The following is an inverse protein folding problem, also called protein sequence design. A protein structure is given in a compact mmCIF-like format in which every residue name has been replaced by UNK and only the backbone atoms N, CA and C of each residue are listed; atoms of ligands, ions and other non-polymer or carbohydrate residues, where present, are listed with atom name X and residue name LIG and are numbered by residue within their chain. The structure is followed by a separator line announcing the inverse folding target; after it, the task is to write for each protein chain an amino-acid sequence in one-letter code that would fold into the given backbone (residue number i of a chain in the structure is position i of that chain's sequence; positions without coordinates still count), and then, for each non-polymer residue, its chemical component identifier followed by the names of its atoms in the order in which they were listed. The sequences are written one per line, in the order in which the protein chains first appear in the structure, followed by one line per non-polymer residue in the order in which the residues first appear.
data_IF_485092665698
#
_entry.id   IF_485092665698
#
_cell.length_a   1.000
_cell.length_b   1.000
_cell.length_c   1.000
_cell.angle_alpha   90.00
_cell.angle_beta   90.00
_cell.angle_gamma   90.00
#
_symmetry.space_group_name_H-M   'P 1'
#
loop_
_entity.id
_entity.type
_entity.pdbx_description
1 polymer ?
#
# COMPACT_ATOMS: atom_id res chain seq x y z
N UNK A 1 3.06 61.64 19.58
CA UNK A 1 3.89 62.60 19.58
C UNK A 1 5.14 61.47 19.48
N UNK A 2 5.52 60.90 17.94
CA UNK A 2 6.37 61.53 17.48
C UNK A 2 7.62 60.88 18.29
N UNK A 3 8.33 59.86 17.45
CA UNK A 3 9.68 59.74 15.90
C UNK A 3 9.94 58.47 15.38
N UNK A 4 9.61 57.79 14.10
CA UNK A 4 10.34 56.97 13.57
C UNK A 4 12.15 57.53 13.42
N UNK A 5 13.03 56.67 14.04
CA UNK A 5 14.41 56.90 13.56
C UNK A 5 14.84 55.45 13.58
N UNK A 6 15.45 54.82 12.69
CA UNK A 6 16.57 54.65 11.86
C UNK A 6 17.40 53.63 12.42
N UNK A 7 17.76 52.54 11.06
CA UNK A 7 19.21 51.62 11.45
C UNK A 7 19.94 51.66 12.26
N UNK A 8 20.58 51.00 12.58
CA UNK A 8 22.14 50.91 12.32
C UNK A 8 22.58 49.45 13.16
N UNK A 9 23.74 48.77 12.14
CA UNK A 9 23.96 47.06 12.14
C UNK A 9 24.65 47.14 12.83
N UNK A 10 25.02 45.98 13.84
CA UNK A 10 25.91 44.97 14.44
C UNK A 10 26.56 43.85 14.55
N UNK A 11 26.65 43.74 13.36
CA UNK A 11 26.67 42.06 13.03
C UNK A 11 28.44 41.44 13.52
N UNK A 12 27.81 41.20 14.92
CA UNK A 12 28.59 40.24 15.74
C UNK A 12 29.19 38.87 15.18
N UNK A 13 30.17 38.49 14.56
CA UNK A 13 30.49 37.32 13.94
C UNK A 13 30.88 37.19 15.09
N UNK A 14 30.34 35.67 15.49
CA UNK A 14 30.43 34.57 16.69
C UNK A 14 30.82 33.55 15.79
N UNK A 15 32.45 33.30 15.77
CA UNK A 15 32.91 32.08 14.91
C UNK A 15 33.17 30.77 15.84
N UNK A 16 32.03 30.31 15.57
CA UNK A 16 32.02 28.89 16.58
C UNK A 16 32.99 28.02 15.59
N UNK A 17 33.83 27.86 15.57
CA UNK A 17 35.29 26.57 15.79
C UNK A 17 34.32 25.34 16.07
N UNK A 18 33.53 24.58 15.54
CA UNK A 18 33.54 23.48 15.61
C UNK A 18 33.76 22.14 14.09
N UNK A 19 35.08 21.49 14.82
CA UNK A 19 35.35 20.39 14.19
C UNK A 19 34.39 19.28 14.39
N UNK A 20 33.34 19.13 13.22
CA UNK A 20 33.02 17.99 13.57
C UNK A 20 33.51 16.92 12.34
N UNK A 21 34.40 16.11 12.86
CA UNK A 21 34.44 14.86 11.86
C UNK A 21 33.56 14.55 11.17
N UNK A 22 33.13 14.68 10.14
CA UNK A 22 32.08 13.72 9.37
C UNK A 22 32.20 12.36 9.42
N UNK A 23 32.47 11.61 10.61
CA UNK A 23 32.40 10.04 11.16
C UNK A 23 30.72 9.29 10.16
N UNK A 24 30.98 9.23 9.23
CA UNK A 24 29.47 8.02 8.64
C UNK A 24 28.71 8.03 9.57
N UNK A 25 27.92 8.27 9.78
CA UNK A 25 26.55 7.68 10.37
C UNK A 25 26.10 6.52 9.92
N UNK A 26 26.42 5.54 9.86
CA UNK A 26 26.03 4.10 9.14
C UNK A 26 24.63 3.89 10.06
N UNK A 27 23.44 4.68 9.38
CA UNK A 27 22.13 4.78 9.79
C UNK A 27 21.40 3.20 9.69
N UNK A 28 21.87 2.68 11.45
CA UNK A 28 21.58 1.64 11.84
C UNK A 28 19.84 1.83 12.62
N UNK A 29 19.17 2.28 11.70
CA UNK A 29 17.48 2.02 11.85
C UNK A 29 17.49 0.37 11.89
N UNK A 30 17.36 0.20 13.01
CA UNK A 30 16.41 -1.08 13.69
C UNK A 30 15.60 -0.36 14.80
N UNK A 31 14.54 -0.42 14.46
CA UNK A 31 13.21 0.08 15.67
C UNK A 31 12.24 -0.73 15.50
N UNK A 32 12.41 -1.82 14.59
CA UNK A 32 11.13 -2.76 14.72
C UNK A 32 12.09 -3.97 14.38
N UNK A 33 12.40 -5.15 15.49
CA UNK A 33 12.64 -6.18 15.62
C UNK A 33 12.22 -7.56 14.67
N UNK A 34 11.32 -6.95 13.81
CA UNK A 34 10.46 -7.57 13.16
C UNK A 34 11.02 -7.56 11.52
N UNK A 35 11.40 -8.95 11.07
CA UNK A 35 11.90 -9.22 10.07
C UNK A 35 10.52 -9.36 8.55
N UNK A 36 10.57 -8.98 7.36
CA UNK A 36 9.93 -8.60 6.38
C UNK A 36 9.91 -10.15 5.97
N UNK A 37 8.82 -10.54 5.95
CA UNK A 37 8.91 -12.07 5.22
C UNK A 37 7.63 -11.85 3.74
N UNK A 38 8.55 -12.80 2.69
CA UNK A 38 7.95 -12.28 1.32
C UNK A 38 7.73 -13.68 0.76
N UNK A 39 6.94 -13.88 0.11
CA UNK A 39 6.70 -14.92 -0.52
C UNK A 39 7.67 -15.08 -2.15
N UNK A 40 8.32 -16.45 -2.09
CA UNK A 40 9.07 -16.74 -2.75
C UNK A 40 8.26 -17.54 -4.17
N UNK A 41 9.27 -17.91 -4.95
CA UNK A 41 8.12 -18.42 -5.93
C UNK A 41 8.70 -20.38 -5.99
N UNK A 42 9.57 -20.39 -5.02
CA UNK A 42 9.62 -21.81 -4.61
C UNK A 42 8.69 -22.53 -3.30
N UNK A 43 8.22 -21.58 -2.99
CA UNK A 43 6.80 -21.99 -2.10
C UNK A 43 5.20 -20.64 -2.89
N UNK A 44 5.04 -21.32 -3.80
CA UNK A 44 4.22 -20.18 -4.35
C UNK A 44 3.10 -20.23 -3.13
N UNK A 45 2.54 -19.58 -3.06
CA UNK A 45 1.26 -19.32 -1.73
C UNK A 45 0.19 -19.35 -2.82
N UNK A 46 -0.26 -18.64 -3.91
CA UNK A 46 -1.10 -19.11 -4.68
C UNK A 46 -2.15 -20.51 -4.89
N UNK A 47 -1.82 -21.12 -5.02
CA UNK A 47 -1.94 -22.73 -5.30
C UNK A 47 -2.83 -22.75 -3.99
N UNK A 48 -2.18 -22.75 -2.74
CA UNK A 48 -2.94 -23.29 -1.52
C UNK A 48 -3.80 -22.26 -1.28
N UNK A 49 -3.55 -20.70 -1.48
CA UNK A 49 -4.13 -19.77 -1.20
C UNK A 49 -6.03 -19.38 -2.16
N UNK A 50 -5.86 -20.37 -3.05
CA UNK A 50 -6.79 -20.37 -3.95
C UNK A 50 -7.37 -21.80 -3.66
N UNK A 51 -7.15 -22.72 -3.48
CA UNK A 51 -7.69 -23.64 -2.98
C UNK A 51 -9.15 -23.44 -2.26
N UNK A 52 -10.34 -24.24 -2.67
CA UNK A 52 -11.76 -24.18 -2.46
C UNK A 52 -11.68 -24.76 -1.02
N UNK A 53 -11.20 -25.76 -0.76
CA UNK A 53 -11.42 -26.15 0.86
C UNK A 53 -10.34 -25.07 1.74
N UNK A 54 -9.62 -24.36 1.50
CA UNK A 54 -8.94 -23.53 1.95
C UNK A 54 -9.25 -22.53 2.73
N UNK A 55 -9.93 -21.94 0.96
CA UNK A 55 -10.77 -20.94 1.25
C UNK A 55 -11.83 -21.05 1.73
N UNK A 56 -12.61 -21.88 2.07
CA UNK A 56 -13.70 -22.15 3.27
C UNK A 56 -13.17 -22.43 4.49
N UNK A 57 -12.29 -23.23 4.77
CA UNK A 57 -11.55 -23.06 6.11
C UNK A 57 -11.55 -21.74 6.59
N UNK A 58 -10.79 -21.29 5.60
CA UNK A 58 -10.48 -19.41 6.28
C UNK A 58 -11.65 -18.59 6.69
N UNK A 59 -12.88 -18.83 5.85
CA UNK A 59 -13.98 -18.53 5.69
C UNK A 59 -14.63 -18.64 7.38
N UNK A 60 -14.81 -19.85 7.36
CA UNK A 60 -14.97 -20.81 9.20
C UNK A 60 -14.47 -20.26 9.73
N UNK A 61 -13.16 -19.75 9.74
CA UNK A 61 -12.27 -19.15 11.07
C UNK A 61 -12.49 -17.82 11.11
N UNK A 62 -12.88 -17.13 10.18
CA UNK A 62 -12.69 -15.36 10.27
C UNK A 62 -14.04 -15.43 11.31
N UNK A 63 -15.18 -16.02 11.02
CA UNK A 63 -16.85 -15.66 11.44
C UNK A 63 -17.02 -14.50 11.17
N UNK A 64 -17.66 -14.76 10.55
CA UNK A 64 -18.71 -12.74 10.00
C UNK A 64 -19.05 -12.52 10.74
N UNK A 65 -18.84 -10.97 11.02
CA UNK A 65 -19.51 -9.92 12.22
C UNK A 65 -20.32 -9.12 11.24
N UNK A 66 -21.70 -9.21 10.92
CA UNK A 66 -22.28 -8.04 10.52
C UNK A 66 -22.09 -6.84 10.77
N UNK A 67 -21.96 -6.31 12.27
CA UNK A 67 -21.61 -5.19 12.85
C UNK A 67 -20.61 -4.75 12.50
N UNK A 68 -19.28 -5.51 12.60
CA UNK A 68 -18.08 -5.06 12.44
C UNK A 68 -17.82 -4.49 10.73
N UNK A 69 -18.44 -5.54 10.02
CA UNK A 69 -18.66 -5.58 8.27
C UNK A 69 -18.66 -3.97 8.24
N UNK A 70 -20.35 -3.94 8.90
CA UNK A 70 -21.35 -2.26 8.30
C UNK A 70 -20.76 -1.71 9.32
N UNK A 71 -19.79 -1.39 9.92
CA UNK A 71 -19.48 -0.61 10.87
C UNK A 71 -19.73 1.13 10.42
N UNK A 72 -20.25 2.11 11.20
CA UNK A 72 -20.01 3.30 10.61
C UNK A 72 -18.58 3.74 10.58
N UNK A 73 -18.68 4.51 9.55
CA UNK A 73 -17.63 4.91 9.01
C UNK A 73 -17.50 6.52 9.01
N UNK A 74 -16.98 7.34 9.23
CA UNK A 74 -17.15 8.71 9.27
C UNK A 74 -16.50 9.25 7.73
N UNK A 75 -17.11 9.13 6.94
CA UNK A 75 -16.93 9.00 5.23
C UNK A 75 -18.00 10.12 4.93
N UNK A 76 -17.64 11.83 4.60
CA UNK A 76 -18.33 12.71 4.28
C UNK A 76 -19.27 12.93 4.85
N UNK A 77 -20.17 13.27 4.33
CA UNK A 77 -21.53 14.32 4.97
C UNK A 77 -22.35 12.99 5.46
N UNK A 78 -23.37 12.79 6.44
CA UNK A 78 -23.84 12.33 7.07
C UNK A 78 -25.10 12.62 6.24
N UNK A 79 -26.55 10.93 5.83
CA UNK A 79 -27.30 10.77 5.33
C UNK A 79 -28.49 10.56 6.32
N UNK A 80 -29.70 11.05 6.38
CA UNK A 80 -30.51 10.97 7.47
C UNK A 80 -31.16 9.01 7.19
N UNK A 81 -31.18 8.85 8.23
CA UNK A 81 -31.46 7.28 8.14
C UNK A 81 -33.18 7.25 7.61
N UNK A 82 -33.39 6.53 6.86
CA UNK A 82 -35.21 5.83 6.54
C UNK A 82 -34.96 5.08 7.52
N UNK A 83 -36.39 4.92 7.87
CA UNK A 83 -37.09 4.03 8.62
C UNK A 83 -38.43 3.54 7.88
N UNK A 84 -38.39 1.90 7.87
CA UNK A 84 -39.09 1.31 7.33
C UNK A 84 -39.54 -0.13 7.90
N UNK A 85 -41.50 0.04 8.06
CA UNK A 85 -42.25 -1.36 8.64
C UNK A 85 -41.68 -2.46 7.43
N UNK A 86 -41.36 -3.47 8.36
CA UNK A 86 -41.11 -4.89 7.53
C UNK A 86 -42.05 -6.05 8.46
N UNK A 87 -42.43 -7.07 7.29
CA UNK A 87 -42.81 -8.20 8.02
C UNK A 87 -41.71 -8.77 8.45
N UNK A 88 -41.78 -9.63 9.49
CA UNK A 88 -40.76 -10.88 9.67
C UNK A 88 -40.18 -11.64 8.21
N UNK A 89 -41.42 -11.79 7.04
CA UNK A 89 -40.45 -12.41 5.92
C UNK A 89 -39.52 -11.76 5.10
N UNK A 90 -40.71 -10.10 5.05
CA UNK A 90 -39.49 -9.45 4.62
C UNK A 90 -37.95 -9.07 5.19
N UNK A 91 -38.09 -8.93 6.39
CA UNK A 91 -36.68 -8.97 7.35
C UNK A 91 -35.84 -10.05 6.83
N UNK A 92 -35.90 -10.98 7.16
CA UNK A 92 -35.48 -12.59 6.61
C UNK A 92 -34.85 -12.40 5.56
N UNK A 93 -35.51 -11.78 4.16
CA UNK A 93 -34.88 -11.54 2.89
C UNK A 93 -33.66 -10.63 3.09
N UNK A 94 -34.54 -9.64 3.23
CA UNK A 94 -33.34 -8.32 3.73
C UNK A 94 -31.58 -8.86 4.48
N UNK A 95 -31.85 -9.36 5.57
CA UNK A 95 -30.70 -10.21 6.54
C UNK A 95 -30.08 -11.44 5.25
N UNK A 96 -30.92 -11.84 4.74
CA UNK A 96 -30.40 -12.71 3.63
C UNK A 96 -29.32 -11.84 2.42
N UNK A 97 -30.15 -10.85 1.98
CA UNK A 97 -29.38 -10.11 1.07
C UNK A 97 -27.75 -9.44 1.91
N UNK A 98 -28.48 -9.01 3.13
CA UNK A 98 -27.08 -8.26 3.67
C UNK A 98 -25.84 -9.35 3.91
N UNK A 99 -26.25 -10.61 4.28
CA UNK A 99 -24.82 -11.62 4.16
C UNK A 99 -24.41 -11.72 2.96
N UNK A 100 -25.08 -11.60 1.62
CA UNK A 100 -24.66 -11.81 0.31
C UNK A 100 -23.69 -10.83 0.65
N UNK A 101 -24.52 -9.31 0.76
CA UNK A 101 -23.70 -8.63 0.54
C UNK A 101 -22.08 -8.00 1.49
N UNK A 102 -22.38 -9.23 2.31
CA UNK A 102 -21.10 -9.09 3.59
C UNK A 102 -19.96 -9.87 3.00
N UNK A 103 -20.17 -11.54 2.75
CA UNK A 103 -19.55 -12.37 2.02
C UNK A 103 -18.58 -11.07 1.05
N UNK A 104 -19.32 -10.69 -0.20
CA UNK A 104 -18.30 -9.57 -1.34
C UNK A 104 -17.98 -8.81 -0.69
N UNK A 105 -17.97 -8.30 0.23
CA UNK A 105 -16.76 -7.38 1.13
C UNK A 105 -15.72 -7.81 2.06
N UNK A 106 -15.91 -9.49 2.38
CA UNK A 106 -15.21 -9.92 3.32
C UNK A 106 -14.40 -10.76 2.25
N UNK A 107 -13.84 -10.61 0.61
CA UNK A 107 -13.12 -11.25 -0.27
C UNK A 107 -11.76 -11.29 0.57
N UNK A 108 -11.13 -11.78 0.74
CA UNK A 108 -9.73 -11.98 1.34
C UNK A 108 -8.51 -11.02 0.08
N UNK A 109 -7.50 -10.32 0.58
CA UNK A 109 -6.50 -10.38 -0.21
C UNK A 109 -5.66 -11.16 -0.94
N UNK A 110 -5.50 -11.12 -1.93
CA UNK A 110 -4.88 -12.32 -2.34
C UNK A 110 -3.68 -12.70 -1.92
N UNK A 111 -2.87 -14.11 -1.93
CA UNK A 111 -1.43 -13.92 -1.63
C UNK A 111 -0.59 -14.40 -2.75
N UNK A 112 0.23 -13.91 -2.96
CA UNK A 112 1.07 -14.20 -4.34
C UNK A 112 2.33 -13.88 -3.93
N UNK A 113 2.90 -14.24 -4.98
CA UNK A 113 4.55 -14.25 -4.75
C UNK A 113 4.94 -12.62 -5.26
N UNK A 114 6.35 -11.96 -4.48
CA UNK A 114 6.89 -10.97 -5.08
C UNK A 114 7.27 -10.72 -6.64
N UNK A 115 6.46 -9.69 -7.24
CA UNK A 115 7.26 -9.16 -8.52
C UNK A 115 8.88 -9.23 -8.82
N UNK A 116 9.33 -9.86 -9.58
CA UNK A 116 10.68 -9.79 -9.99
C UNK A 116 10.95 -8.53 -11.16
N UNK A 117 11.76 -7.75 -10.78
CA UNK A 117 12.18 -6.79 -11.45
C UNK A 117 12.72 -7.26 -13.33
N UNK A 118 11.85 -7.15 -14.19
CA UNK A 118 12.04 -7.85 -15.60
C UNK A 118 12.42 -6.02 -16.54
N UNK A 119 13.64 -6.43 -16.74
CA UNK A 119 14.61 -5.78 -17.97
C UNK A 119 14.35 -6.27 -19.12
N UNK A 120 13.81 -6.15 -19.65
CA UNK A 120 13.47 -6.31 -21.13
C UNK A 120 14.16 -5.23 -22.27
N UNK A 121 15.40 -5.47 -22.75
CA UNK A 121 15.78 -4.26 -24.18
C UNK A 121 15.39 -4.44 -24.97
N UNK A 122 15.04 -3.50 -25.90
CA UNK A 122 13.82 -3.89 -27.15
C UNK A 122 15.46 -3.07 -28.07
N UNK A 123 15.91 -2.61 -27.76
CA UNK A 123 16.61 -1.66 -28.97
C UNK A 123 18.35 -0.71 -28.04
N UNK A 124 19.06 -0.50 -28.86
CA UNK A 124 20.41 0.22 -28.28
C UNK A 124 20.86 1.04 -29.10
N UNK A 125 20.53 2.21 -29.14
CA UNK A 125 20.73 2.89 -30.46
C UNK A 125 22.18 3.94 -29.74
N UNK A 126 23.21 3.75 -29.83
CA UNK A 126 24.50 4.30 -29.49
C UNK A 126 24.27 5.97 -30.40
N UNK A 127 23.90 6.13 -31.26
CA UNK A 127 23.90 7.78 -31.64
C UNK A 127 22.93 8.17 -31.16
N UNK A 128 22.22 8.14 -29.97
CA UNK A 128 20.93 9.03 -29.37
C UNK A 128 22.01 8.93 -27.82
N UNK A 129 23.02 8.89 -27.69
CA UNK A 129 23.80 9.03 -26.26
C UNK A 129 23.98 10.28 -26.32
N UNK A 130 23.62 10.78 -25.41
CA UNK A 130 24.00 12.40 -25.07
C UNK A 130 23.01 13.00 -25.22
N UNK A 131 21.51 12.29 -26.75
CA UNK A 131 21.02 13.92 -27.25
C UNK A 131 20.03 14.35 -25.94
N UNK A 132 19.81 13.53 -24.84
CA UNK A 132 18.90 14.32 -24.12
C UNK A 132 19.67 14.25 -22.74
N UNK A 133 18.97 15.44 -21.52
CA UNK A 133 19.20 15.76 -20.18
C UNK A 133 18.37 14.57 -19.25
N UNK A 134 17.71 13.98 -19.89
CA UNK A 134 16.29 12.87 -19.02
C UNK A 134 16.14 12.32 -19.62
N UNK A 135 15.51 11.07 -19.14
CA UNK A 135 15.21 9.38 -19.33
C UNK A 135 13.61 9.99 -19.86
N UNK A 136 13.17 9.75 -21.10
CA UNK A 136 12.09 9.77 -22.15
C UNK A 136 11.08 8.36 -21.35
N UNK A 137 10.07 8.58 -21.19
CA UNK A 137 8.71 7.90 -20.68
C UNK A 137 8.15 7.17 -22.23
N UNK A 138 7.54 6.36 -22.79
CA UNK A 138 6.32 5.70 -23.38
C UNK A 138 5.80 5.06 -23.01
N UNK A 139 4.27 5.49 -23.01
CA UNK A 139 3.23 4.49 -22.61
C UNK A 139 1.98 4.44 -23.66
N UNK A 140 1.05 3.57 -24.20
CA UNK A 140 0.16 2.83 -23.92
C UNK A 140 -1.17 2.97 -23.54
N UNK A 141 -1.45 4.01 -24.06
CA UNK A 141 -3.20 4.60 -22.98
C UNK A 141 -4.56 4.34 -24.34
N UNK A 142 -3.78 2.48 -24.86
CA UNK A 142 -5.45 2.13 -25.57
C UNK A 142 -6.35 1.55 -24.45
N UNK A 143 -7.44 2.07 -24.69
CA UNK A 143 -8.55 1.73 -24.00
C UNK A 143 -8.53 0.15 -24.22
N UNK A 144 -9.30 -0.13 -22.73
CA UNK A 144 -9.58 -1.63 -22.24
C UNK A 144 -8.53 -2.76 -22.21
N UNK A 145 -7.31 -2.44 -22.02
CA UNK A 145 -6.36 -3.31 -21.97
C UNK A 145 -5.92 -3.30 -20.44
N UNK A 146 -5.63 -4.04 -19.42
CA UNK A 146 -4.82 -4.34 -18.16
C UNK A 146 -3.55 -3.50 -17.91
N UNK A 147 -4.18 -3.27 -16.69
CA UNK A 147 -2.22 -2.42 -16.26
C UNK A 147 -1.39 -3.20 -16.19
N UNK A 148 -1.24 -5.06 -16.45
CA UNK A 148 -0.20 -5.78 -16.47
C UNK A 148 0.08 -5.82 -17.90
N UNK A 149 -0.97 -5.31 -18.85
CA UNK A 149 -0.22 -6.06 -20.10
C UNK A 149 0.02 -4.96 -21.21
N UNK A 150 -0.27 -3.71 -20.65
CA UNK A 150 0.13 -2.28 -21.06
C UNK A 150 1.76 -2.39 -21.45
N UNK A 151 2.06 -1.62 -22.68
CA UNK A 151 3.11 -1.30 -23.08
C UNK A 151 4.22 -0.04 -22.52
N UNK A 152 4.80 -0.02 -21.91
CA UNK A 152 5.73 0.84 -20.74
C UNK A 152 6.92 0.77 -21.37
N UNK A 153 7.62 1.80 -21.93
CA UNK A 153 9.12 1.77 -22.57
C UNK A 153 9.89 2.74 -21.87
N UNK A 154 11.00 2.76 -21.37
CA UNK A 154 12.06 3.85 -21.05
C UNK A 154 13.11 4.00 -22.46
N UNK A 155 13.17 5.31 -22.98
CA UNK A 155 14.30 5.44 -23.48
C UNK A 155 15.71 6.06 -22.04
N UNK A 156 16.52 5.26 -21.98
CA UNK A 156 17.92 6.10 -21.00
C UNK A 156 18.81 7.02 -22.28
N UNK A 157 19.25 7.64 -21.23
CA UNK A 157 20.34 8.63 -21.79
C UNK A 157 21.60 7.81 -22.71
N UNK A 158 21.87 6.72 -22.33
CA UNK A 158 22.51 5.99 -23.46
C UNK A 158 22.43 5.63 -24.41
N UNK A 159 20.77 6.12 -24.75
CA UNK A 159 19.86 5.34 -25.83
C UNK A 159 19.57 3.94 -26.26
N UNK A 160 19.83 3.38 -25.09
CA UNK A 160 18.88 2.06 -24.80
C UNK A 160 17.51 2.29 -24.66
N UNK A 161 16.48 1.54 -24.97
CA UNK A 161 15.12 1.26 -24.98
C UNK A 161 14.84 0.69 -24.23
N UNK A 162 14.36 0.06 -23.31
CA UNK A 162 14.05 -0.95 -22.45
C UNK A 162 12.91 -0.46 -21.34
N UNK A 163 12.26 -2.21 -21.15
CA UNK A 163 10.73 -1.83 -19.95
C UNK A 163 11.34 -1.39 -18.78
N UNK A 164 10.11 -0.71 -18.42
CA UNK A 164 9.96 0.13 -17.15
C UNK A 164 10.40 -0.87 -15.98
N UNK A 165 10.85 -0.36 -15.17
CA UNK A 165 10.84 -0.95 -13.59
C UNK A 165 8.88 -0.80 -13.44
N UNK A 166 8.93 -1.63 -12.17
CA UNK A 166 7.73 -1.99 -11.83
C UNK A 166 6.90 -0.69 -10.85
N UNK A 167 8.14 -0.11 -9.98
CA UNK A 167 7.94 1.20 -9.42
C UNK A 167 7.34 2.42 -10.29
N UNK A 168 8.08 2.26 -10.89
CA UNK A 168 7.82 3.58 -12.01
C UNK A 168 6.49 3.10 -12.95
N UNK A 169 6.54 2.06 -13.34
CA UNK A 169 5.12 1.72 -14.28
C UNK A 169 4.09 1.50 -13.63
N UNK A 170 3.79 1.41 -12.02
CA UNK A 170 2.74 1.92 -11.21
C UNK A 170 2.27 3.56 -11.01
N UNK A 171 3.53 3.80 -10.92
CA UNK A 171 3.40 5.19 -10.75
C UNK A 171 2.72 5.71 -12.50
N UNK A 172 3.39 5.42 -13.38
CA UNK A 172 2.63 6.02 -14.96
C UNK A 172 1.33 5.99 -14.76
N UNK A 173 1.52 3.93 -14.32
CA UNK A 173 -0.96 3.66 -15.13
C UNK A 173 -1.48 4.53 -13.90
N UNK A 174 -0.73 5.03 -12.27
CA UNK A 174 -2.01 5.68 -12.29
C UNK A 174 -1.18 7.09 -12.34
N UNK A 175 -1.24 7.76 -13.15
CA UNK A 175 -1.13 9.44 -13.38
C UNK A 175 -1.88 9.01 -15.04
N UNK A 176 -2.21 8.20 -15.98
CA UNK A 176 -2.94 8.25 -17.10
C UNK A 176 -4.15 7.24 -16.71
N UNK A 177 -4.27 6.27 -15.74
CA UNK A 177 -5.19 5.98 -15.02
C UNK A 177 -5.77 5.60 -13.50
N UNK A 178 -6.14 7.24 -13.55
CA UNK A 178 -5.84 7.00 -11.82
C UNK A 178 -7.27 6.19 -10.86
N UNK A 179 -6.54 5.53 -10.20
CA UNK A 179 -7.46 4.14 -9.21
C UNK A 179 -7.60 5.71 -8.31
N UNK A 180 -8.95 5.30 -7.85
CA UNK A 180 -9.73 5.97 -6.50
C UNK A 180 -8.69 5.89 -4.92
N UNK A 181 -8.41 7.31 -4.81
CA UNK A 181 -7.26 7.07 -3.28
C UNK A 181 -6.11 6.75 -3.00
N UNK A 182 -5.44 6.20 -4.35
CA UNK A 182 -3.81 5.71 -4.85
C UNK A 182 -3.14 7.15 -4.78
N UNK A 183 -2.27 6.93 -4.22
CA UNK A 183 -1.27 7.88 -4.06
C UNK A 183 -0.31 7.88 -5.15
N UNK A 184 0.21 8.93 -5.97
CA UNK A 184 1.19 8.74 -6.89
C UNK A 184 2.47 9.09 -6.18
N UNK A 185 2.80 9.50 -5.16
CA UNK A 185 3.93 8.89 -4.33
C UNK A 185 3.15 7.81 -3.04
N UNK A 186 4.36 7.30 -2.08
CA UNK A 186 4.06 6.59 -1.41
C UNK A 186 4.06 7.42 -0.39
N UNK A 187 2.63 7.25 0.73
CA UNK A 187 2.47 7.87 1.86
C UNK A 187 3.35 7.87 2.91
N UNK A 188 3.23 8.85 3.65
CA UNK A 188 4.70 8.90 4.42
C UNK A 188 4.67 7.98 5.91
N UNK A 189 3.25 7.72 5.84
CA UNK A 189 2.81 6.61 7.00
C UNK A 189 3.53 5.46 6.58
N UNK A 190 3.79 4.81 5.70
CA UNK A 190 4.42 3.50 5.68
C UNK A 190 6.00 3.47 5.95
N UNK A 191 6.71 4.91 6.09
CA UNK A 191 7.95 5.43 6.56
C UNK A 191 8.00 4.60 8.11
N UNK A 192 9.22 3.95 8.16
CA UNK A 192 9.63 3.10 9.86
C UNK A 192 8.36 3.78 11.10
N UNK A 193 9.02 4.89 11.43
CA UNK A 193 8.96 5.85 12.50
C UNK A 193 7.57 5.93 12.89
N UNK A 194 6.44 6.03 11.16
CA UNK A 194 5.07 6.67 11.38
C UNK A 194 4.09 5.47 11.30
N UNK A 195 4.82 4.36 10.95
CA UNK A 195 4.69 2.76 10.65
C UNK A 195 4.30 1.87 12.12
N UNK A 196 5.64 2.33 12.86
CA UNK A 196 5.84 2.05 14.07
C UNK A 196 5.00 2.34 15.44
N UNK A 197 4.54 3.65 15.05
CA UNK A 197 3.24 4.39 16.12
C UNK A 197 2.00 4.12 15.49
N UNK A 198 1.87 3.55 14.48
CA UNK A 198 0.53 3.03 14.41
C UNK A 198 0.02 1.49 14.81
N UNK A 199 1.57 0.84 14.52
CA UNK A 199 1.50 -0.43 15.43
C UNK A 199 0.85 -0.34 16.70
N UNK A 200 1.79 0.44 17.22
CA UNK A 200 1.73 0.92 18.89
C UNK A 200 0.20 1.60 19.11
N UNK A 201 -0.49 1.97 18.47
CA UNK A 201 -1.98 2.68 18.53
C UNK A 201 -2.84 1.12 18.23
N UNK A 202 -2.22 0.23 17.24
CA UNK A 202 -3.00 -0.75 17.16
C UNK A 202 -4.50 -0.72 15.80
N UNK A 203 -3.61 0.14 15.25
CA UNK A 203 -4.94 0.57 13.91
C UNK A 203 -4.37 -0.49 13.11
N UNK A 204 -4.23 -1.70 13.32
CA UNK A 204 -4.12 -2.68 11.83
C UNK A 204 -4.91 -2.93 10.75
N UNK A 205 -6.25 -2.79 10.88
CA UNK A 205 -7.49 -2.50 9.96
C UNK A 205 -7.10 -1.16 9.18
N UNK A 206 -6.80 -0.21 9.74
CA UNK A 206 -6.44 0.71 8.99
C UNK A 206 -5.18 0.68 7.78
N UNK A 207 -3.70 0.05 8.69
CA UNK A 207 -3.11 -0.24 7.59
C UNK A 207 -3.27 -0.83 6.51
N UNK A 208 -3.97 -1.79 6.70
CA UNK A 208 -3.94 -3.41 5.55
C UNK A 208 -4.87 -2.54 4.94
N UNK A 209 -5.89 -1.67 5.07
CA UNK A 209 -6.67 -1.14 3.92
C UNK A 209 -6.19 -0.31 3.28
N UNK A 210 -5.18 0.48 3.66
CA UNK A 210 -4.33 1.38 2.73
C UNK A 210 -3.52 0.77 2.27
N UNK A 211 -2.69 -0.35 3.11
CA UNK A 211 -1.84 -0.88 2.05
C UNK A 211 -2.18 -1.72 0.82
N UNK A 212 -3.73 -2.28 0.58
CA UNK A 212 -4.55 -2.78 -0.19
C UNK A 212 -4.86 -1.54 -1.35
N UNK A 213 -4.67 -0.67 -0.83
CA UNK A 213 -5.36 0.43 -1.64
C UNK A 213 -3.84 1.17 -2.75
N UNK A 214 -2.73 1.54 -1.87
CA UNK A 214 -1.94 1.65 -2.39
C UNK A 214 -1.40 0.85 -3.51
N UNK A 215 -0.81 -0.19 -2.98
CA UNK A 215 0.29 -0.90 -3.33
C UNK A 215 -0.45 -2.29 -4.17
N UNK A 216 0.16 -2.87 -4.67
CA UNK A 216 -0.51 -4.19 -5.79
C UNK A 216 0.32 -5.52 -4.93
N UNK A 217 -0.50 -6.17 -4.67
CA UNK A 217 -0.57 -7.58 -4.01
C UNK A 217 0.84 -8.16 -4.06
N UNK A 218 1.09 -8.12 -4.86
CA UNK A 218 2.87 -8.72 -5.83
C UNK A 218 3.70 -7.63 -5.32
N UNK A 219 3.23 -6.52 -5.02
CA UNK A 219 4.60 -5.54 -4.51
C UNK A 219 5.03 -5.91 -3.11
N UNK A 220 6.69 -5.73 -3.27
CA UNK A 220 7.89 -6.23 -1.88
C UNK A 220 7.04 -4.85 -0.90
N UNK A 221 6.56 -3.56 -1.41
CA UNK A 221 6.40 -2.76 0.00
C UNK A 221 4.82 -3.50 0.53
N UNK A 222 4.35 -3.97 -0.02
CA UNK A 222 2.68 -4.56 0.41
C UNK A 222 3.58 -5.84 1.19
N UNK A 223 4.12 -6.83 0.65
CA UNK A 223 4.04 -8.10 1.44
C UNK A 223 5.52 -7.42 2.65
N UNK A 224 5.90 -6.48 2.74
CA UNK A 224 7.10 -5.78 3.90
C UNK A 224 5.74 -5.41 5.34
N UNK A 225 4.85 -4.51 4.58
CA UNK A 225 3.66 -3.39 5.37
C UNK A 225 2.94 -5.27 6.29
N UNK A 226 2.59 -5.99 5.00
CA UNK A 226 1.56 -6.66 6.08
C UNK A 226 2.32 -7.59 6.57
N UNK A 227 3.56 -8.43 6.66
CA UNK A 227 4.08 -9.14 7.03
C UNK A 227 4.76 -8.99 8.49
N UNK A 228 5.03 -7.21 8.25
CA UNK A 228 5.26 -6.88 9.57
C UNK A 228 3.99 -6.67 10.54
N UNK A 229 3.17 -6.34 10.12
CA UNK A 229 1.69 -5.60 10.77
C UNK A 229 1.49 -7.25 11.23
N UNK A 230 1.28 -8.51 10.60
CA UNK A 230 1.35 -9.89 11.43
C UNK A 230 1.56 -10.26 11.95
N UNK A 231 2.99 -9.98 11.90
CA UNK A 231 4.07 -10.41 13.32
C UNK A 231 3.76 -9.79 14.41
N UNK A 232 3.43 -8.48 14.54
CA UNK A 232 3.16 -7.19 15.70
C UNK A 232 1.65 -8.11 15.70
N UNK A 233 0.73 -8.28 15.42
CA UNK A 233 -0.54 -8.88 15.73
C UNK A 233 -0.53 -10.11 17.05
N UNK A 234 0.82 -11.00 15.95
CA UNK A 234 0.97 -12.39 16.56
C UNK A 234 1.51 -11.93 17.78
N UNK A 235 2.87 -11.14 18.11
CA UNK A 235 3.16 -10.79 19.03
C UNK A 235 2.89 -10.24 20.65
N UNK A 236 1.79 -9.93 19.87
CA UNK A 236 0.53 -9.30 21.31
C UNK A 236 -0.38 -9.71 21.23
N UNK A 237 -0.98 -11.12 20.44
CA UNK A 237 -1.81 -12.22 20.77
C UNK A 237 -3.44 -10.78 20.67
N UNK A 238 -3.66 -9.80 19.46
CA UNK A 238 -4.64 -9.35 19.20
C UNK A 238 -5.22 -9.46 18.40
N UNK A 239 -5.48 -10.91 18.05
CA UNK A 239 -6.46 -11.77 16.89
C UNK A 239 -7.89 -10.84 16.52
N UNK A 240 -8.42 -10.87 17.77
CA UNK A 240 -9.65 -10.28 17.64
C UNK A 240 -9.97 -8.90 17.10
N UNK A 241 -9.01 -8.17 17.13
CA UNK A 241 -8.65 -6.95 16.51
C UNK A 241 -9.55 -6.97 14.71
N UNK A 242 -8.82 -8.07 14.38
CA UNK A 242 -8.93 -8.57 12.49
C UNK A 242 -10.31 -9.18 12.63
N UNK A 243 -10.38 -10.45 13.36
CA UNK A 243 -11.32 -11.23 13.52
C UNK A 243 -12.76 -10.66 12.36
N UNK A 244 -13.41 -10.90 11.84
CA UNK A 244 -14.99 -10.63 11.00
C UNK A 244 -14.07 -9.24 10.17
N UNK A 245 -12.75 -9.50 9.52
CA UNK A 245 -12.30 -8.06 8.55
C UNK A 245 -12.08 -9.34 7.21
N UNK A 246 -11.79 -8.88 6.27
CA UNK A 246 -11.44 -9.32 4.68
C UNK A 246 -9.83 -9.71 5.12
N UNK A 247 -9.32 -8.70 6.37
CA UNK A 247 -7.65 -9.24 6.44
C UNK A 247 -7.20 -10.65 7.32
N UNK A 248 -8.22 -11.23 8.23
CA UNK A 248 -8.04 -12.41 8.60
C UNK A 248 -7.32 -13.34 8.05
N UNK A 249 -8.46 -13.42 6.65
CA UNK A 249 -7.80 -15.11 5.95
C UNK A 249 -6.02 -15.08 5.37
N UNK A 250 -6.19 -13.37 4.93
CA UNK A 250 -4.87 -13.53 4.78
C UNK A 250 -3.71 -13.45 6.01
N UNK A 251 -3.88 -13.03 6.83
CA UNK A 251 -2.88 -12.85 8.32
C UNK A 251 -3.03 -14.87 8.31
N UNK A 252 -4.39 -15.11 8.75
CA UNK A 252 -4.20 -16.88 9.12
C UNK A 252 -3.88 -17.92 7.95
N UNK A 253 -3.38 -17.38 7.02
CA UNK A 253 -2.60 -18.21 6.09
C UNK A 253 -1.28 -17.90 5.88
N UNK A 254 -0.73 -16.67 6.61
CA UNK A 254 0.69 -16.10 6.71
C UNK A 254 1.61 -16.71 7.95
#
# INVERSE_FOLDING_TARGET
MAVFTLFSNSLKKFKLRNNVSCANITNNFRLLGYVSKEYNENNDPATHFFDKKVQQLLFDLTRIDLKKIFHKRKIGKLKDPTYEFLTDHQLNEHLHEIRIKAIGLLQFPPAVVVRKPKVKVFSRDFALKGYGTSKFVFTDITFGLKDNERLIVTRDLDGTLQEVDWTSRDRINQVFFPRKYRQLKVPHLFKENYFEELLNRREYVFILDLACQQFEPADPEYQRVSSITYQHINNNNEFEKIRGTRHFGSMTFF
#
